data_IF_704026885315
#
_entry.id   IF_704026885315
#
_cell.length_a   1.000
_cell.length_b   1.000
_cell.length_c   1.000
_cell.angle_alpha   90.00
_cell.angle_beta   90.00
_cell.angle_gamma   90.00
#
_symmetry.space_group_name_H-M   'P 1'
#
loop_
_entity.id
_entity.type
_entity.pdbx_description
1 polymer ?
#
# COMPACT_ATOMS: atom_id res chain seq x y z
N UNK A 1 36.02 -1.46 -40.94
CA UNK A 1 34.15 -1.87 -41.59
C UNK A 1 33.43 -0.54 -40.29
N UNK A 2 32.93 0.38 -40.99
CA UNK A 2 32.15 1.64 -40.42
C UNK A 2 31.20 0.99 -39.71
N UNK A 3 30.49 1.39 -38.44
CA UNK A 3 28.85 0.78 -37.92
C UNK A 3 28.73 2.19 -38.38
N UNK A 4 27.68 2.07 -39.18
CA UNK A 4 26.75 3.24 -39.44
C UNK A 4 25.39 3.28 -38.65
N UNK A 5 26.24 4.70 -37.87
CA UNK A 5 25.26 5.41 -37.05
C UNK A 5 24.15 5.55 -37.23
N UNK A 6 22.74 4.47 -36.80
CA UNK A 6 21.57 5.06 -36.92
C UNK A 6 20.89 6.38 -36.58
N UNK A 7 20.44 6.63 -37.57
CA UNK A 7 20.04 8.22 -37.01
C UNK A 7 18.92 8.14 -36.21
N UNK A 8 18.97 8.64 -34.89
CA UNK A 8 18.35 8.80 -33.68
C UNK A 8 17.18 10.03 -33.82
N UNK A 9 15.89 9.90 -34.29
CA UNK A 9 14.76 10.51 -34.45
C UNK A 9 14.67 11.13 -32.58
N UNK A 10 14.80 12.02 -32.71
CA UNK A 10 14.36 13.00 -31.22
C UNK A 10 13.17 13.61 -31.35
N UNK A 11 12.02 13.89 -30.35
CA UNK A 11 10.84 14.47 -30.37
C UNK A 11 11.64 15.76 -30.06
N UNK A 12 10.67 16.65 -30.51
CA UNK A 12 10.97 18.08 -30.03
C UNK A 12 9.94 18.37 -28.28
N UNK A 13 10.29 19.41 -27.59
CA UNK A 13 9.67 19.90 -26.32
C UNK A 13 8.33 19.72 -26.60
N UNK A 14 7.47 20.15 -27.44
CA UNK A 14 6.40 20.28 -28.31
C UNK A 14 5.42 19.24 -28.37
N UNK A 15 6.44 17.52 -28.87
CA UNK A 15 5.77 16.47 -29.42
C UNK A 15 5.61 15.79 -27.45
N UNK A 16 6.75 15.96 -27.26
CA UNK A 16 7.04 15.41 -25.62
C UNK A 16 5.97 16.11 -24.70
N UNK A 17 5.55 17.34 -25.07
CA UNK A 17 4.12 18.11 -24.16
C UNK A 17 3.10 17.56 -24.67
N UNK A 18 2.56 17.66 -25.84
CA UNK A 18 1.79 16.97 -26.83
C UNK A 18 0.96 15.29 -26.11
N UNK A 19 2.88 14.47 -26.01
CA UNK A 19 2.14 13.02 -25.47
C UNK A 19 1.84 13.05 -24.36
N UNK A 20 2.30 14.11 -23.17
CA UNK A 20 2.02 14.14 -22.10
C UNK A 20 0.62 15.08 -21.41
N UNK A 21 0.07 15.81 -22.74
CA UNK A 21 -1.11 16.12 -22.27
C UNK A 21 -2.13 15.65 -23.07
N UNK A 22 -2.15 14.12 -23.01
CA UNK A 22 -3.20 13.11 -23.35
C UNK A 22 -3.88 12.61 -21.74
N UNK A 23 -5.24 12.21 -21.81
CA UNK A 23 -6.06 12.02 -20.67
C UNK A 23 -5.59 10.91 -19.73
N UNK A 24 -4.45 10.71 -18.81
CA UNK A 24 -4.41 9.37 -18.67
C UNK A 24 -5.91 8.69 -17.86
N UNK A 25 -6.84 9.38 -17.81
CA UNK A 25 -8.32 8.78 -16.88
C UNK A 25 -8.89 8.19 -18.20
N UNK A 26 -8.72 8.66 -19.61
CA UNK A 26 -8.93 8.16 -20.46
C UNK A 26 -8.67 6.82 -21.43
N UNK A 27 -7.00 7.14 -21.01
CA UNK A 27 -5.94 6.13 -21.56
C UNK A 27 -6.52 4.93 -20.35
N UNK A 28 -6.38 5.12 -18.90
CA UNK A 28 -6.83 3.71 -18.14
C UNK A 28 -8.16 3.03 -18.33
N UNK A 29 -8.99 3.90 -18.85
CA UNK A 29 -10.41 3.26 -19.27
C UNK A 29 -9.86 2.53 -20.60
N UNK A 30 -9.30 3.05 -21.52
CA UNK A 30 -9.02 1.89 -22.96
C UNK A 30 -7.90 0.90 -22.36
N UNK A 31 -7.50 0.87 -21.57
CA UNK A 31 -6.53 -0.40 -21.59
C UNK A 31 -7.73 -1.30 -20.24
N UNK A 32 -9.09 -1.16 -19.87
CA UNK A 32 -10.02 -1.42 -19.36
C UNK A 32 -10.04 -1.71 -17.43
N UNK A 33 -9.47 -0.90 -17.34
CA UNK A 33 -9.45 -0.09 -15.90
C UNK A 33 -10.61 0.60 -15.61
N UNK A 34 -11.41 0.35 -14.77
CA UNK A 34 -12.59 0.89 -14.35
C UNK A 34 -12.49 1.68 -12.91
N UNK A 35 -12.65 3.01 -13.22
CA UNK A 35 -12.61 3.98 -12.27
C UNK A 35 -14.03 3.94 -11.04
N UNK A 36 -13.23 4.13 -9.60
CA UNK A 36 -14.01 4.26 -8.30
C UNK A 36 -13.05 5.48 -8.03
N UNK A 37 -14.13 6.41 -7.37
CA UNK A 37 -14.10 7.86 -7.08
C UNK A 37 -12.96 7.40 -5.60
N UNK A 38 -12.23 7.56 -5.29
CA UNK A 38 -11.15 7.73 -3.96
C UNK A 38 -10.96 8.93 -3.34
N UNK A 39 -11.54 10.29 -2.92
CA UNK A 39 -11.77 11.39 -3.02
C UNK A 39 -11.95 12.69 -3.69
N UNK A 40 -11.44 13.53 -3.44
CA UNK A 40 -11.81 15.18 -4.44
C UNK A 40 -10.72 15.12 -5.21
N UNK A 41 -9.52 14.62 -5.21
CA UNK A 41 -8.55 15.19 -6.18
C UNK A 41 -7.55 13.32 -6.67
N UNK A 42 -8.21 12.42 -6.21
CA UNK A 42 -7.78 11.13 -7.11
C UNK A 42 -9.26 10.18 -7.16
N UNK A 43 -8.76 9.46 -8.51
CA UNK A 43 -9.50 8.08 -8.87
C UNK A 43 -8.23 7.04 -8.40
N UNK A 44 -8.90 5.79 -7.30
CA UNK A 44 -8.63 4.86 -7.56
C UNK A 44 -9.58 3.91 -9.33
N UNK A 45 -8.46 3.02 -9.80
CA UNK A 45 -8.45 1.97 -10.13
C UNK A 45 -9.00 0.75 -9.80
N UNK A 46 -10.60 0.26 -9.82
CA UNK A 46 -10.99 -0.84 -9.64
C UNK A 46 -9.54 -2.16 -10.11
N UNK A 47 -9.61 -3.24 -8.88
CA UNK A 47 -8.86 -3.85 -8.99
C UNK A 47 -7.29 -4.16 -9.61
N UNK A 48 -7.02 -2.95 -9.62
CA UNK A 48 -5.06 -1.92 -10.44
C UNK A 48 -4.53 -2.59 -9.16
N UNK A 49 -4.27 -3.09 -7.83
CA UNK A 49 -3.72 -3.23 -6.90
C UNK A 49 -2.77 -2.11 -6.52
N UNK A 50 -3.78 -1.26 -6.17
CA UNK A 50 -3.35 0.52 -5.77
C UNK A 50 -2.89 1.43 -6.81
N UNK A 51 -3.67 1.53 -8.07
CA UNK A 51 -2.71 2.42 -9.22
C UNK A 51 -4.49 3.46 -9.05
N UNK A 52 -3.62 4.52 -8.69
CA UNK A 52 -4.45 6.03 -8.26
C UNK A 52 -4.26 7.23 -9.83
N UNK A 53 -4.94 7.61 -10.08
CA UNK A 53 -5.17 8.82 -11.53
C UNK A 53 -5.34 9.81 -10.54
N UNK A 54 -4.68 10.88 -10.59
CA UNK A 54 -5.26 12.17 -10.44
C UNK A 54 -5.53 13.36 -11.42
N UNK A 55 -6.10 13.10 -12.04
CA UNK A 55 -6.73 13.92 -13.28
C UNK A 55 -6.64 15.50 -13.21
N UNK A 56 -6.65 16.62 -12.09
CA UNK A 56 -6.49 17.46 -11.96
C UNK A 56 -4.48 18.01 -12.48
N UNK A 57 -3.68 17.22 -12.34
CA UNK A 57 -2.40 16.97 -12.52
C UNK A 57 -2.07 16.29 -13.79
N UNK A 58 -2.72 15.79 -14.47
CA UNK A 58 -2.68 14.45 -15.47
C UNK A 58 -1.52 13.43 -15.01
N UNK A 59 -1.79 12.97 -13.80
CA UNK A 59 -0.20 12.23 -12.91
C UNK A 59 -1.55 10.57 -12.74
N UNK A 60 -0.86 9.14 -12.37
CA UNK A 60 -0.67 8.61 -11.94
C UNK A 60 0.34 8.48 -11.03
N UNK A 61 0.06 7.19 -9.87
CA UNK A 61 0.95 6.53 -9.20
C UNK A 61 0.18 4.68 -8.56
N UNK A 62 1.10 4.55 -9.03
CA UNK A 62 0.93 2.69 -8.40
C UNK A 62 1.89 2.53 -6.91
N UNK A 63 0.37 2.23 -6.05
CA UNK A 63 0.77 2.49 -4.87
C UNK A 63 1.15 1.17 -4.50
N UNK A 64 0.95 -0.53 -5.03
CA UNK A 64 1.30 -1.57 -4.43
C UNK A 64 1.33 -2.50 -5.76
N UNK A 65 2.10 -3.80 -5.63
CA UNK A 65 2.03 -4.63 -7.10
C UNK A 65 3.72 -4.75 -7.43
N UNK A 66 3.44 -5.49 -8.43
CA UNK A 66 5.23 -5.21 -9.37
C UNK A 66 5.50 -4.10 -9.74
N UNK A 67 4.98 -3.40 -9.98
CA UNK A 67 5.21 -2.25 -10.19
C UNK A 67 4.78 -0.83 -9.28
N UNK A 68 5.31 -1.44 -8.08
CA UNK A 68 5.43 -0.41 -6.78
C UNK A 68 6.31 1.03 -6.74
N UNK A 69 5.39 1.95 -6.62
CA UNK A 69 6.25 3.51 -6.75
C UNK A 69 6.17 3.67 -8.09
N UNK A 70 6.47 2.91 -9.13
CA UNK A 70 6.09 3.71 -10.28
C UNK A 70 4.88 4.94 -10.52
N UNK A 71 5.55 5.92 -11.14
CA UNK A 71 4.61 7.30 -10.95
C UNK A 71 5.22 7.92 -12.18
N UNK A 72 4.31 8.79 -12.76
CA UNK A 72 4.37 9.66 -14.12
C UNK A 72 3.49 10.40 -15.03
N UNK A 73 3.49 10.69 -16.05
CA UNK A 73 2.80 11.37 -16.71
C UNK A 73 2.02 10.13 -18.21
N UNK A 74 1.23 10.88 -18.69
CA UNK A 74 0.44 9.87 -19.67
C UNK A 74 1.93 8.87 -20.68
N UNK A 75 3.01 9.53 -20.65
CA UNK A 75 3.97 8.88 -21.43
C UNK A 75 4.69 7.58 -20.74
N UNK A 76 4.49 7.98 -19.20
CA UNK A 76 5.68 7.08 -18.58
C UNK A 76 4.24 5.57 -17.95
N UNK A 77 2.70 6.35 -18.26
CA UNK A 77 1.68 5.42 -17.97
C UNK A 77 1.33 4.14 -19.40
N UNK A 78 1.60 4.87 -20.60
CA UNK A 78 1.67 3.86 -21.76
C UNK A 78 2.63 3.20 -21.29
N UNK A 79 4.24 3.74 -21.55
CA UNK A 79 5.86 2.72 -20.94
C UNK A 79 5.26 1.56 -20.26
N UNK A 80 4.63 1.69 -19.01
CA UNK A 80 4.11 0.71 -18.42
C UNK A 80 3.07 -0.45 -18.62
N UNK A 81 1.89 0.02 -19.24
CA UNK A 81 1.32 -0.62 -19.90
C UNK A 81 1.51 -1.74 -20.81
N UNK A 82 2.60 -1.16 -21.64
CA UNK A 82 2.71 -2.20 -23.01
C UNK A 82 4.33 -2.23 -22.98
N UNK A 83 5.14 -1.80 -21.91
CA UNK A 83 6.50 -2.41 -21.76
C UNK A 83 7.01 -1.80 -23.15
N UNK A 84 6.78 -0.33 -23.04
CA UNK A 84 6.97 0.62 -24.13
C UNK A 84 8.47 1.10 -23.72
N UNK A 85 9.56 1.55 -24.91
CA UNK A 85 10.64 2.81 -24.38
C UNK A 85 10.43 3.97 -24.46
N UNK A 86 10.59 5.00 -23.91
CA UNK A 86 10.10 6.37 -24.13
C UNK A 86 9.71 6.56 -25.40
N UNK A 87 10.80 6.40 -26.62
CA UNK A 87 10.20 7.13 -27.77
C UNK A 87 9.15 6.46 -28.21
N UNK A 88 8.93 5.16 -28.36
CA UNK A 88 7.76 3.93 -28.74
C UNK A 88 6.63 4.35 -28.28
N UNK A 89 6.08 5.10 -26.79
CA UNK A 89 5.36 5.38 -25.86
C UNK A 89 5.31 7.07 -26.61
N UNK A 90 6.07 8.04 -26.85
CA UNK A 90 5.63 9.41 -27.34
C UNK A 90 5.01 9.09 -28.80
N UNK A 91 5.84 8.26 -29.96
CA UNK A 91 5.22 8.26 -31.03
C UNK A 91 3.96 7.53 -31.42
N UNK A 92 3.53 6.46 -30.46
CA UNK A 92 2.43 6.24 -30.02
C UNK A 92 0.82 7.56 -29.50
N UNK A 93 1.52 7.86 -28.28
CA UNK A 93 0.71 9.03 -28.52
C UNK A 93 0.28 9.81 -29.08
N UNK A 94 1.36 10.12 -29.92
CA UNK A 94 0.89 11.68 -30.52
C UNK A 94 0.97 11.21 -32.37
N UNK A 95 0.20 9.68 -32.67
CA UNK A 95 0.30 8.84 -33.73
C UNK A 95 1.01 9.06 -34.80
N UNK A 96 2.55 8.82 -34.58
CA UNK A 96 3.54 8.78 -35.05
C UNK A 96 4.27 7.54 -34.78
N UNK A 97 4.59 6.62 -36.07
CA UNK A 97 5.60 5.33 -36.27
C UNK A 97 6.57 5.84 -36.01
N UNK A 98 7.78 5.07 -35.04
CA UNK A 98 8.61 5.01 -34.26
C UNK A 98 10.05 3.95 -34.76
N UNK A 99 10.93 4.50 -35.05
CA UNK A 99 12.14 3.52 -34.94
C UNK A 99 13.34 3.93 -33.77
N UNK A 100 13.45 2.90 -33.12
CA UNK A 100 13.83 2.97 -31.11
C UNK A 100 15.46 3.93 -30.76
N UNK A 101 15.74 4.70 -30.51
CA UNK A 101 16.64 5.18 -29.95
C UNK A 101 16.67 5.84 -28.51
N UNK A 102 17.52 5.89 -27.82
CA UNK A 102 18.54 6.00 -26.99
C UNK A 102 17.42 7.35 -25.17
N UNK A 103 17.22 6.91 -24.51
CA UNK A 103 16.60 7.42 -22.87
C UNK A 103 16.95 8.67 -22.66
N UNK A 104 16.35 9.88 -22.67
CA UNK A 104 16.96 10.75 -22.42
C UNK A 104 15.88 11.25 -20.57
N UNK A 105 16.00 11.15 -19.76
CA UNK A 105 15.70 11.73 -18.60
C UNK A 105 15.34 13.25 -18.26
N UNK A 106 14.16 13.50 -18.43
CA UNK A 106 13.59 15.30 -17.88
C UNK A 106 14.04 15.22 -16.52
N UNK A 107 14.60 16.28 -15.75
CA UNK A 107 14.42 15.93 -14.04
C UNK A 107 13.35 16.88 -13.80
N UNK A 108 12.37 15.35 -12.90
CA UNK A 108 11.19 16.10 -11.93
C UNK A 108 12.03 17.15 -10.82
N UNK A 109 11.07 18.43 -11.44
CA UNK A 109 11.49 19.46 -9.85
C UNK A 109 10.40 18.92 -8.90
N UNK A 110 11.56 18.70 -8.25
CA UNK A 110 10.84 17.83 -6.99
C UNK A 110 9.77 19.03 -6.15
N UNK A 111 8.55 18.78 -6.26
CA UNK A 111 7.56 19.94 -5.67
C UNK A 111 7.56 19.75 -3.87
N UNK A 112 8.07 20.94 -3.11
CA UNK A 112 8.43 20.76 -1.72
C UNK A 112 6.77 20.21 -1.08
N UNK A 113 7.22 19.60 -0.32
CA UNK A 113 5.99 18.88 0.32
C UNK A 113 5.24 20.01 1.16
N UNK A 114 3.99 20.26 1.25
CA UNK A 114 3.04 21.16 2.44
C UNK A 114 3.55 20.52 3.51
N UNK A 115 3.56 21.67 4.23
CA UNK A 115 3.52 21.13 6.11
C UNK A 115 2.72 20.25 6.49
N UNK A 116 2.70 19.13 6.93
CA UNK A 116 1.81 18.13 7.43
C UNK A 116 0.99 19.10 8.85
N UNK A 117 -0.67 19.00 8.32
CA UNK A 117 -1.66 19.16 9.08
C UNK A 117 -2.32 18.06 9.98
N UNK A 118 -2.18 18.38 11.07
CA UNK A 118 -2.78 17.20 12.25
C UNK A 118 -4.11 17.70 12.43
N UNK A 119 -5.25 16.64 12.40
CA UNK A 119 -6.01 16.85 12.60
C UNK A 119 -6.37 17.28 14.06
N UNK A 120 -7.60 18.26 14.75
CA UNK A 120 -7.83 19.14 15.40
C UNK A 120 -8.36 17.35 16.60
N UNK A 121 -7.29 17.55 17.78
CA UNK A 121 -7.72 16.52 18.65
C UNK A 121 -9.02 16.90 19.48
N UNK A 122 -9.59 15.48 19.79
CA UNK A 122 -10.75 15.78 20.78
C UNK A 122 -10.59 16.08 21.97
N UNK A 123 -11.23 16.51 22.92
CA UNK A 123 -11.08 16.61 24.91
C UNK A 123 -10.98 14.96 25.20
N UNK A 124 -11.60 14.27 24.65
CA UNK A 124 -11.39 12.36 25.03
C UNK A 124 -11.11 11.48 24.03
N UNK A 125 -10.86 10.30 24.23
CA UNK A 125 -10.63 9.27 23.75
C UNK A 125 -11.67 7.79 23.40
N UNK A 126 -12.86 8.34 24.00
CA UNK A 126 -13.58 7.54 24.16
C UNK A 126 -14.17 6.72 23.49
N UNK A 127 -14.48 7.22 22.04
CA UNK A 127 -15.25 6.61 20.98
C UNK A 127 -14.05 5.57 20.27
N UNK A 128 -12.79 6.56 20.29
CA UNK A 128 -11.28 5.90 19.44
C UNK A 128 -10.73 4.75 20.40
N UNK A 129 -11.20 4.93 21.80
CA UNK A 129 -10.15 3.47 22.64
C UNK A 129 -11.45 2.47 22.35
N UNK A 130 -12.88 2.80 22.81
CA UNK A 130 -14.17 1.69 22.44
C UNK A 130 -13.95 1.28 20.97
N UNK A 131 -13.59 1.95 19.89
CA UNK A 131 -13.54 1.05 18.90
C UNK A 131 -12.59 0.45 18.57
N UNK A 132 -11.20 0.80 19.01
CA UNK A 132 -9.91 -0.19 18.90
C UNK A 132 -10.07 -1.36 19.50
N UNK A 133 -10.64 -1.09 20.91
CA UNK A 133 -10.37 -2.17 22.08
C UNK A 133 -12.23 -3.59 21.47
N UNK A 134 -13.35 -2.55 21.83
CA UNK A 134 -13.98 -3.55 21.85
C UNK A 134 -14.48 -4.02 20.06
N UNK A 135 -14.44 -2.93 19.11
CA UNK A 135 -14.59 -3.38 17.42
C UNK A 135 -13.48 -4.07 16.79
N UNK A 136 -12.31 -3.91 17.50
CA UNK A 136 -11.14 -4.68 16.30
C UNK A 136 -10.39 -5.30 17.83
N UNK A 137 -11.15 -5.65 18.73
CA UNK A 137 -10.84 -6.90 19.17
C UNK A 137 -8.95 -6.29 19.97
N UNK A 138 -8.43 -5.11 20.16
CA UNK A 138 -6.79 -5.05 20.16
C UNK A 138 -6.80 -5.42 21.87
N UNK A 139 -6.03 -5.50 22.03
CA UNK A 139 -5.39 -5.46 23.68
C UNK A 139 -5.51 -4.21 24.29
N UNK A 140 -6.51 -3.94 25.31
CA UNK A 140 -6.27 -2.41 25.85
C UNK A 140 -4.85 -2.20 26.78
N UNK A 141 -4.24 -3.13 26.79
CA UNK A 141 -2.76 -2.34 27.14
C UNK A 141 -1.93 -1.82 26.47
N UNK A 142 -1.98 -2.70 24.78
CA UNK A 142 -1.50 -2.07 23.30
C UNK A 142 -1.74 -0.68 23.14
N UNK A 143 -3.40 -0.67 23.09
CA UNK A 143 -4.26 0.29 22.78
C UNK A 143 -3.26 1.70 23.80
N UNK A 144 -3.38 1.39 25.09
CA UNK A 144 -3.01 2.73 26.07
C UNK A 144 -1.53 3.08 25.99
N UNK A 145 -0.76 2.13 25.45
CA UNK A 145 0.99 2.02 25.15
C UNK A 145 0.82 3.21 24.31
N UNK A 146 0.08 3.17 22.90
CA UNK A 146 0.28 3.97 21.82
C UNK A 146 -0.53 5.33 22.09
N UNK A 147 -1.61 5.54 23.00
CA UNK A 147 -2.20 6.48 23.64
C UNK A 147 -1.58 7.15 24.23
N UNK A 148 -0.43 6.92 25.11
CA UNK A 148 0.10 7.35 25.81
C UNK A 148 1.35 8.20 25.66
N UNK A 149 1.83 7.68 24.48
CA UNK A 149 2.99 7.98 23.41
C UNK A 149 2.62 8.93 22.92
N UNK A 150 0.85 9.36 22.89
CA UNK A 150 0.60 10.28 21.72
C UNK A 150 0.42 10.11 20.16
N UNK A 151 0.88 8.63 20.07
CA UNK A 151 0.40 8.00 18.41
C UNK A 151 -0.69 8.32 18.22
N UNK A 152 -2.17 7.80 19.15
CA UNK A 152 -3.26 7.85 18.97
C UNK A 152 -4.02 8.84 19.59
N UNK A 153 -5.21 9.19 18.61
CA UNK A 153 -5.96 10.27 19.37
C UNK A 153 -7.44 10.26 18.26
N UNK A 154 -8.26 10.52 19.34
CA UNK A 154 -9.54 11.29 18.43
C UNK A 154 -9.22 12.74 17.98
N UNK A 155 -9.75 12.28 16.68
CA UNK A 155 -10.01 13.69 16.05
C UNK A 155 -11.79 13.95 16.71
N UNK A 156 -11.87 15.30 16.58
CA UNK A 156 -12.59 16.43 17.54
C UNK A 156 -13.98 16.50 16.43
N UNK A 157 -13.53 16.60 14.96
CA UNK A 157 -14.64 16.39 14.36
C UNK A 157 -15.67 15.50 13.79
N UNK A 158 -15.26 14.06 13.65
CA UNK A 158 -15.92 13.16 13.14
C UNK A 158 -15.81 11.65 14.40
N UNK A 159 -14.85 12.51 15.36
CA UNK A 159 -14.14 10.98 16.00
C UNK A 159 -13.32 10.38 15.23
N UNK A 160 -12.89 10.14 14.47
CA UNK A 160 -12.03 9.20 13.96
C UNK A 160 -10.78 8.97 14.91
N UNK A 161 -10.58 7.73 14.59
CA UNK A 161 -9.50 7.15 15.02
C UNK A 161 -8.21 7.93 14.35
N UNK A 162 -7.13 8.93 15.04
CA UNK A 162 -5.44 9.34 14.22
C UNK A 162 -4.09 8.40 14.44
N UNK A 163 -3.58 7.90 13.82
CA UNK A 163 -2.46 7.57 13.83
C UNK A 163 -1.33 7.88 13.53
N UNK A 164 -0.38 8.45 14.26
CA UNK A 164 0.96 9.66 14.23
C UNK A 164 2.18 8.56 14.01
N UNK A 165 2.97 9.13 13.23
CA UNK A 165 4.41 8.56 12.64
C UNK A 165 4.87 9.72 13.18
N UNK A 166 6.27 9.68 13.98
CA UNK A 166 7.01 10.21 14.77
C UNK A 166 8.68 10.62 13.82
N UNK A 167 9.47 11.86 13.66
CA UNK A 167 10.69 11.57 13.63
C UNK A 167 11.34 11.56 15.16
N UNK A 168 12.67 11.25 14.64
CA UNK A 168 13.73 11.30 15.83
C UNK A 168 13.56 12.26 17.28
N UNK A 169 13.21 13.76 16.48
CA UNK A 169 13.35 14.44 17.07
C UNK A 169 12.01 14.65 17.78
N UNK A 170 10.81 14.14 17.46
CA UNK A 170 9.35 14.25 18.12
C UNK A 170 8.60 15.02 17.30
N UNK A 171 8.78 15.09 15.94
CA UNK A 171 8.05 15.80 15.43
C UNK A 171 7.28 15.18 14.25
N UNK A 172 5.92 15.34 14.19
CA UNK A 172 4.82 14.29 13.62
C UNK A 172 5.16 14.65 12.04
N UNK A 173 5.35 13.36 11.77
CA UNK A 173 5.73 13.21 9.83
C UNK A 173 4.74 12.31 8.90
N UNK A 174 4.03 11.64 9.69
CA UNK A 174 2.74 11.47 9.15
C UNK A 174 1.61 10.60 10.02
N UNK A 175 0.58 11.55 9.60
CA UNK A 175 -0.85 11.20 9.93
C UNK A 175 -1.69 10.55 8.97
N UNK A 176 -2.45 9.47 9.11
CA UNK A 176 -3.21 8.69 8.82
C UNK A 176 -4.63 8.51 9.88
N UNK A 177 -5.87 8.76 9.16
CA UNK A 177 -7.05 8.36 10.19
C UNK A 177 -8.25 6.98 9.62
N UNK A 178 -8.90 6.67 10.34
CA UNK A 178 -9.87 5.56 10.31
C UNK A 178 -10.95 6.01 10.90
N UNK A 179 -12.35 5.92 10.25
CA UNK A 179 -13.56 5.61 11.01
C UNK A 179 -13.52 5.45 11.84
N UNK A 180 -13.73 5.55 13.73
CA UNK A 180 -13.92 5.21 14.80
C UNK A 180 -15.75 4.39 14.67
N UNK A 181 -15.95 3.74 13.69
CA UNK A 181 -17.46 2.99 13.58
C UNK A 181 -17.83 2.00 12.69
N UNK A 182 -18.71 0.81 12.80
CA UNK A 182 -18.48 -0.23 11.94
C UNK A 182 -19.02 0.22 10.92
N UNK A 183 -18.80 -0.61 9.68
CA UNK A 183 -19.11 -0.61 8.42
C UNK A 183 -18.70 0.55 7.95
N UNK A 184 -17.90 1.16 8.04
CA UNK A 184 -17.13 2.35 7.13
C UNK A 184 -15.44 2.20 7.02
N UNK A 185 -15.93 1.84 5.45
CA UNK A 185 -14.29 1.66 5.15
C UNK A 185 -13.75 3.35 4.86
N UNK A 186 -13.75 4.61 5.16
CA UNK A 186 -13.28 5.69 5.14
C UNK A 186 -11.90 5.34 6.19
N UNK A 187 -11.06 5.42 5.14
CA UNK A 187 -9.41 5.76 5.54
C UNK A 187 -8.88 7.31 4.84
N UNK A 188 -7.75 7.98 5.40
CA UNK A 188 -7.44 9.01 4.66
C UNK A 188 -6.25 9.66 5.53
N UNK A 189 -5.00 9.48 4.21
CA UNK A 189 -3.69 10.55 5.16
C UNK A 189 -4.15 12.05 5.38
N UNK A 190 -3.51 13.10 6.36
CA UNK A 190 -3.61 13.90 6.36
C UNK A 190 -2.72 14.75 5.44
N UNK A 191 -3.05 15.88 5.00
CA UNK A 191 -2.00 16.46 4.06
C UNK A 191 -0.92 16.76 4.66
N UNK A 192 0.12 16.35 3.76
CA UNK A 192 1.64 16.87 4.09
C UNK A 192 2.22 15.89 4.77
N UNK A 193 1.84 14.44 5.09
CA UNK A 193 1.85 12.65 5.36
C UNK A 193 3.48 12.87 4.38
N UNK A 194 3.82 12.08 5.27
CA UNK A 194 5.34 11.42 4.49
C UNK A 194 5.42 9.57 5.10
N UNK A 195 4.98 9.48 3.97
CA UNK A 195 4.70 7.70 4.26
C UNK A 195 6.49 7.06 5.20
N UNK A 196 6.96 7.73 4.51
CA UNK A 196 8.43 7.49 4.90
C UNK A 196 9.00 7.22 6.72
N UNK A 197 7.93 7.85 7.47
CA UNK A 197 7.82 8.17 8.94
C UNK A 197 7.19 7.23 9.28
N UNK A 198 6.97 5.92 9.54
CA UNK A 198 5.88 5.06 10.02
C UNK A 198 5.36 5.41 11.04
N UNK A 199 3.83 4.50 11.77
CA UNK A 199 3.70 4.30 12.93
C UNK A 199 4.30 3.16 13.22
N UNK A 200 4.67 3.33 14.85
CA UNK A 200 5.90 2.46 15.52
C UNK A 200 6.08 1.96 16.87
N UNK A 201 6.24 0.98 17.14
CA UNK A 201 7.15 0.48 18.43
C UNK A 201 8.11 0.28 18.25
N UNK A 202 9.26 0.94 19.01
CA UNK A 202 10.70 0.74 19.30
C UNK A 202 10.73 -0.18 20.37
N UNK A 203 11.28 -1.72 19.99
CA UNK A 203 11.87 -2.43 20.36
C UNK A 203 13.31 -2.52 21.17
N UNK A 204 13.47 -3.61 21.56
CA UNK A 204 14.95 -3.92 22.16
C UNK A 204 15.68 -4.70 21.64
N UNK A 205 15.04 -5.97 20.15
CA UNK A 205 15.84 -7.22 19.70
C UNK A 205 16.67 -6.58 18.38
N UNK A 206 17.12 -7.29 17.88
CA UNK A 206 17.27 -7.42 16.21
C UNK A 206 16.19 -7.65 15.13
N UNK A 207 14.89 -8.03 15.61
CA UNK A 207 13.82 -8.52 14.86
C UNK A 207 13.01 -7.07 14.24
N UNK A 208 12.71 -6.64 13.26
CA UNK A 208 11.33 -5.82 12.74
C UNK A 208 10.40 -6.69 12.32
N UNK A 209 9.18 -6.11 13.22
CA UNK A 209 8.36 -6.95 12.23
C UNK A 209 7.32 -5.63 11.67
N UNK A 210 7.22 -5.61 10.30
CA UNK A 210 6.80 -5.05 9.40
C UNK A 210 4.98 -5.23 8.65
N UNK A 211 4.30 -4.47 9.34
CA UNK A 211 2.63 -4.79 8.90
C UNK A 211 2.46 -3.65 7.41
N UNK A 212 0.63 -3.70 7.46
CA UNK A 212 0.96 -2.85 6.50
C UNK A 212 0.25 -1.40 7.07
N UNK A 213 -1.13 -1.91 8.05
CA UNK A 213 -1.57 -0.65 8.96
C UNK A 213 -1.34 -0.76 10.55
N UNK A 214 -1.63 0.71 10.60
CA UNK A 214 -1.50 0.82 12.11
C UNK A 214 -2.46 -0.41 13.02
N UNK A 215 -3.60 -0.41 12.51
CA UNK A 215 -4.62 -1.31 12.95
C UNK A 215 -3.80 -2.85 13.38
N UNK A 216 -3.30 -3.36 11.91
CA UNK A 216 -2.64 -4.66 11.81
C UNK A 216 -1.44 -5.00 12.78
N UNK A 217 -0.61 -3.82 12.93
CA UNK A 217 0.40 -3.98 13.57
C UNK A 217 0.01 -4.24 15.26
N UNK A 218 -1.37 -3.24 15.34
CA UNK A 218 -1.41 -3.69 17.37
C UNK A 218 -2.14 -5.08 17.11
N UNK A 219 -2.77 -5.50 15.99
CA UNK A 219 -3.54 -6.81 15.95
C UNK A 219 -2.61 -7.86 16.07
N UNK A 220 -1.39 -7.77 15.46
CA UNK A 220 -0.20 -8.88 15.77
C UNK A 220 0.26 -8.81 17.12
N UNK A 221 0.38 -7.59 17.48
CA UNK A 221 0.88 -7.58 18.99
C UNK A 221 0.15 -8.35 20.19
N UNK A 222 -1.65 -8.30 19.36
CA UNK A 222 -2.46 -8.66 20.69
C UNK A 222 -2.27 -10.10 20.35
N UNK A 223 -2.48 -10.87 19.28
CA UNK A 223 -2.37 -12.27 19.12
C UNK A 223 -1.13 -12.63 19.57
N UNK A 224 -0.14 -11.61 19.23
CA UNK A 224 1.53 -12.37 19.90
C UNK A 224 1.67 -12.72 21.59
N UNK A 225 0.77 -11.40 21.81
CA UNK A 225 0.72 -11.12 23.76
C UNK A 225 -0.37 -11.93 24.32
N UNK A 226 -2.24 -12.25 23.93
CA UNK A 226 -2.93 -12.48 24.36
C UNK A 226 -3.26 -14.07 24.06
N UNK A 227 -3.04 -14.46 22.87
CA UNK A 227 -2.82 -16.26 22.60
C UNK A 227 -1.78 -16.49 22.48
N UNK A 228 -0.43 -16.01 22.74
CA UNK A 228 0.75 -16.84 22.34
C UNK A 228 1.74 -16.19 23.93
N UNK A 229 1.50 -15.91 24.50
CA UNK A 229 2.14 -15.19 25.81
C UNK A 229 3.10 -14.91 25.37
N UNK A 230 3.82 -13.42 24.24
CA UNK A 230 4.76 -13.12 23.94
C UNK A 230 4.90 -11.56 24.56
N UNK A 231 5.62 -11.49 24.88
CA UNK A 231 6.28 -9.91 25.42
C UNK A 231 6.72 -9.20 24.18
N UNK A 232 5.51 -8.63 23.49
CA UNK A 232 5.00 -7.90 22.19
C UNK A 232 6.08 -6.53 22.01
N UNK A 233 6.67 -6.18 23.71
CA UNK A 233 6.90 -5.26 23.71
C UNK A 233 8.45 -5.04 23.84
N UNK A 234 9.23 -6.39 23.17
CA UNK A 234 10.28 -6.86 22.99
C UNK A 234 10.57 -6.24 21.11
N UNK A 235 10.09 -6.83 20.38
CA UNK A 235 10.65 -6.79 18.64
C UNK A 235 10.33 -5.12 18.08
N UNK A 236 11.35 -4.61 17.83
CA UNK A 236 10.44 -3.81 16.57
C UNK A 236 9.29 -3.92 15.78
N UNK A 237 8.58 -2.85 15.48
CA UNK A 237 7.31 -3.25 14.59
C UNK A 237 6.97 -1.40 14.08
N UNK A 238 6.81 -1.38 12.64
CA UNK A 238 6.39 -0.59 12.03
C UNK A 238 5.04 -0.75 10.93
N UNK A 239 4.47 0.21 10.81
CA UNK A 239 3.32 0.11 10.01
C UNK A 239 3.25 0.90 8.84
N UNK A 240 3.77 0.25 7.42
CA UNK A 240 4.47 1.03 6.39
C UNK A 240 3.01 2.03 5.39
N UNK A 241 1.74 1.86 6.06
CA UNK A 241 0.75 2.78 5.89
C UNK A 241 0.24 2.80 4.04
N UNK A 242 1.04 1.78 3.27
CA UNK A 242 0.67 0.97 1.80
C UNK A 242 1.98 0.13 1.47
N UNK A 243 1.67 -0.24 0.75
CA UNK A 243 2.45 -1.69 0.69
C UNK A 243 3.67 -1.02 -0.72
N UNK A 244 4.49 -0.19 0.11
CA UNK A 244 6.01 0.92 0.01
C UNK A 244 7.04 0.64 0.69
N UNK A 245 7.83 0.09 0.36
CA UNK A 245 9.39 0.08 1.27
C UNK A 245 9.73 1.30 2.27
N UNK A 246 9.58 2.76 1.87
CA UNK A 246 10.57 3.58 2.08
C UNK A 246 10.19 4.06 3.71
N UNK A 247 9.31 3.47 4.16
CA UNK A 247 8.86 3.19 5.77
C UNK A 247 10.33 2.37 6.45
N UNK A 248 10.70 1.18 5.93
CA UNK A 248 11.35 0.43 5.93
C UNK A 248 13.09 0.66 5.79
N UNK A 249 13.27 1.17 4.94
CA UNK A 249 14.71 1.38 4.58
C UNK A 249 15.04 2.78 5.75
N UNK A 250 14.12 3.97 5.48
CA UNK A 250 14.35 4.73 6.84
C UNK A 250 14.25 4.12 8.29
N UNK A 251 13.47 3.54 8.79
CA UNK A 251 13.46 3.11 10.05
C UNK A 251 14.87 1.89 10.13
N UNK A 252 15.25 1.37 9.01
CA UNK A 252 16.41 0.57 9.17
C UNK A 252 17.72 1.59 9.62
N UNK A 253 17.88 2.60 9.16
CA UNK A 253 18.93 3.67 8.45
C UNK A 253 18.76 4.50 10.69
N UNK A 254 17.89 4.37 11.14
CA UNK A 254 17.84 4.89 12.32
C UNK A 254 18.03 3.59 13.27
N UNK A 255 18.35 2.26 13.46
CA UNK A 255 18.51 0.97 13.91
C UNK A 255 18.92 0.28 13.31
N UNK A 256 20.37 -0.07 13.22
CA UNK A 256 21.47 -0.49 12.72
C UNK A 256 21.58 -2.07 12.93
N UNK A 257 21.24 -1.85 14.77
CA UNK A 257 21.03 -3.34 15.09
C UNK A 257 20.19 -3.91 14.69
N UNK A 258 19.15 -3.58 13.68
CA UNK A 258 18.23 -4.91 13.42
C UNK A 258 18.95 -5.37 11.96
N UNK A 259 18.21 -6.86 12.34
CA UNK A 259 19.29 -7.83 11.88
C UNK A 259 18.11 -9.07 10.70
N UNK A 260 16.78 -8.97 11.15
CA UNK A 260 16.14 -9.72 11.26
C UNK A 260 14.78 -9.24 10.88
N UNK A 261 13.83 -9.10 9.97
CA UNK A 261 12.87 -8.90 9.31
C UNK A 261 11.73 -9.60 9.09
N UNK A 262 10.66 -9.60 9.98
CA UNK A 262 9.26 -10.26 9.38
C UNK A 262 8.04 -9.49 8.46
N UNK A 263 7.54 -10.21 7.06
CA UNK A 263 6.66 -8.96 6.37
C UNK A 263 5.39 -9.87 6.99
N UNK A 264 4.48 -8.74 8.02
CA UNK A 264 3.76 -9.08 8.38
C UNK A 264 2.49 -8.70 7.57
N UNK A 265 2.37 -8.61 6.26
CA UNK A 265 1.29 -7.67 5.36
C UNK A 265 0.39 -8.44 5.41
N UNK A 266 -1.05 -7.37 4.62
CA UNK A 266 -2.28 -8.34 4.24
C UNK A 266 -1.84 -9.87 3.09
N UNK A 267 -3.42 -10.54 3.33
CA UNK A 267 -3.38 -11.35 2.61
C UNK A 267 -4.86 -11.33 1.84
N UNK A 268 -4.16 -10.59 0.73
CA UNK A 268 -5.43 -10.65 0.01
C UNK A 268 -5.98 -11.78 -0.97
N UNK A 269 -6.40 -12.84 -0.46
CA UNK A 269 -5.83 -14.24 -1.22
C UNK A 269 -7.13 -14.19 -1.94
N UNK A 270 -8.83 -13.19 -2.14
CA UNK A 270 -10.12 -13.09 -2.42
C UNK A 270 -10.22 -11.94 -3.78
N UNK A 271 -8.54 -11.19 -3.55
CA UNK A 271 -8.53 -10.01 -4.56
C UNK A 271 -8.47 -10.14 -5.78
N UNK A 272 -9.00 -9.53 -6.87
CA UNK A 272 -9.12 -9.85 -7.92
C UNK A 272 -7.99 -8.84 -8.91
N UNK A 273 -7.31 -9.18 -9.91
CA UNK A 273 -6.77 -7.97 -11.22
C UNK A 273 -7.92 -7.77 -11.64
N UNK A 274 -7.80 -6.66 -12.75
CA UNK A 274 -8.33 -5.84 -14.03
C UNK A 274 -8.78 -7.09 -14.74
N UNK A 275 -8.28 -8.41 -14.99
CA UNK A 275 -8.49 -9.13 -15.78
C UNK A 275 -9.34 -10.20 -14.96
N UNK A 276 -10.18 -10.39 -13.70
CA UNK A 276 -10.74 -10.96 -12.38
C UNK A 276 -10.21 -12.32 -11.97
N UNK A 277 -8.45 -12.00 -12.45
CA UNK A 277 -8.22 -12.76 -11.95
C UNK A 277 -7.62 -12.86 -10.33
N UNK A 278 -7.59 -14.15 -9.42
CA UNK A 278 -7.15 -14.03 -8.81
C UNK A 278 -5.59 -13.66 -8.20
N UNK A 279 -5.16 -12.32 -7.22
CA UNK A 279 -4.09 -11.78 -6.98
C UNK A 279 -3.68 -11.13 -5.53
N UNK A 280 -2.92 -11.71 -4.96
CA UNK A 280 -2.81 -11.43 -3.36
C UNK A 280 -1.48 -10.38 -3.69
N UNK A 281 -2.47 -9.07 -3.86
CA UNK A 281 -1.10 -7.94 -3.53
C UNK A 281 -0.37 -7.98 -2.69
N UNK A 282 -0.63 -8.06 -1.34
CA UNK A 282 0.29 -7.89 0.27
C UNK A 282 1.38 -8.95 0.02
N UNK A 283 0.75 -10.44 -0.21
CA UNK A 283 1.74 -11.76 -0.23
C UNK A 283 3.05 -11.51 -1.59
N UNK A 284 2.43 -10.55 -2.73
CA UNK A 284 3.29 -10.54 -3.77
C UNK A 284 4.47 -9.80 -3.11
N UNK A 285 3.93 -8.53 -2.69
CA UNK A 285 5.30 -7.66 -2.00
C UNK A 285 5.66 -8.09 -1.05
N UNK A 286 5.11 -8.84 -0.16
CA UNK A 286 6.02 -9.21 1.05
C UNK A 286 7.43 -10.34 0.28
N UNK A 287 6.88 -11.23 -1.01
CA UNK A 287 7.75 -11.71 -1.21
C UNK A 287 8.82 -11.10 -2.49
N UNK A 288 8.33 -9.89 -2.61
CA UNK A 288 9.38 -8.92 -3.14
C UNK A 288 10.43 -8.36 -2.19
N UNK A 289 9.99 -8.22 -1.52
CA UNK A 289 10.73 -6.94 0.22
C UNK A 289 11.74 -8.13 0.46
N UNK A 290 11.02 -9.45 0.84
CA UNK A 290 11.95 -10.74 1.48
C UNK A 290 13.26 -10.52 0.94
N UNK A 291 12.77 -10.69 -0.76
CA UNK A 291 13.94 -11.35 -1.82
C UNK A 291 15.28 -10.28 -1.73
N UNK A 292 14.76 -8.52 -1.60
CA UNK A 292 15.21 -7.36 -1.22
C UNK A 292 15.97 -6.94 -0.65
N UNK A 293 15.61 -7.67 0.47
CA UNK A 293 16.12 -7.13 2.29
C UNK A 293 16.97 -8.37 2.41
N UNK A 294 17.00 -9.11 1.66
CA UNK A 294 17.83 -10.99 1.81
C UNK A 294 18.98 -10.57 1.21
N UNK A 295 18.62 -9.78 -0.12
CA UNK A 295 20.11 -9.40 -1.27
C UNK A 295 20.97 -7.97 -0.16
N UNK A 296 20.12 -7.46 0.54
CA UNK A 296 20.78 -6.55 1.63
C UNK A 296 21.23 -7.08 2.77
N UNK A 297 21.48 -8.21 3.15
CA UNK A 297 22.33 -9.21 4.22
C UNK A 297 21.30 -9.50 5.15
N UNK A 298 20.01 -8.67 5.24
CA UNK A 298 18.93 -9.58 6.62
C UNK A 298 18.18 -10.66 6.36
N UNK A 299 17.88 -10.96 7.37
CA UNK A 299 17.60 -12.33 7.31
C UNK A 299 15.88 -12.02 7.66
N UNK A 300 15.18 -12.84 6.47
CA UNK A 300 14.16 -12.14 6.45
C UNK A 300 13.14 -13.38 6.23
N UNK A 301 11.94 -13.49 6.57
CA UNK A 301 10.50 -14.22 6.72
C UNK A 301 9.24 -13.37 6.49
N UNK A 302 8.07 -14.42 6.22
CA UNK A 302 6.85 -13.71 5.93
C UNK A 302 6.06 -14.63 7.28
N UNK A 303 4.93 -13.51 7.50
CA UNK A 303 4.04 -13.70 8.45
C UNK A 303 2.84 -13.57 7.86
N UNK A 304 2.28 -14.47 7.42
CA UNK A 304 1.14 -14.68 6.57
C UNK A 304 -0.12 -14.60 7.50
N UNK A 305 -1.22 -13.72 7.69
CA UNK A 305 -2.32 -13.85 8.45
C UNK A 305 -3.37 -14.94 7.65
N UNK A 306 -4.09 -15.38 8.67
CA UNK A 306 -5.01 -16.99 8.35
C UNK A 306 -6.21 -16.70 7.48
N UNK A 307 -6.77 -15.19 7.73
CA UNK A 307 -7.57 -14.85 6.70
C UNK A 307 -7.40 -13.29 6.09
N UNK A 308 -7.93 -12.31 5.75
CA UNK A 308 -7.11 -11.44 4.78
C UNK A 308 -6.54 -10.10 5.56
N UNK A 309 -6.43 -10.10 6.91
CA UNK A 309 -5.41 -9.08 7.61
C UNK A 309 -5.42 -9.72 8.88
N UNK A 310 -4.52 -9.20 9.49
CA UNK A 310 -4.16 -9.58 11.22
C UNK A 310 -5.57 -9.10 12.11
N UNK A 311 -5.88 -8.16 11.51
CA UNK A 311 -7.30 -7.74 12.45
C UNK A 311 -8.47 -8.70 12.47
N UNK A 312 -8.61 -9.34 11.53
CA UNK A 312 -9.45 -10.71 11.05
C UNK A 312 -9.11 -11.10 11.46
N UNK A 313 -8.08 -11.70 11.64
CA UNK A 313 -7.69 -12.82 12.44
C UNK A 313 -7.70 -13.02 14.00
N UNK A 314 -7.77 -11.28 14.38
CA UNK A 314 -7.92 -11.06 16.05
C UNK A 314 -8.77 -11.66 16.22
N UNK A 315 -10.09 -10.24 15.91
CA UNK A 315 -11.35 -10.54 15.61
C UNK A 315 -12.16 -11.72 15.86
N UNK A 316 -11.93 -12.79 15.04
CA UNK A 316 -12.48 -14.26 14.66
C UNK A 316 -11.83 -15.35 15.99
N UNK A 317 -10.54 -14.98 16.43
CA UNK A 317 -9.60 -15.93 17.54
C UNK A 317 -10.62 -14.79 18.75
N UNK A 318 -11.05 -13.92 18.83
CA UNK A 318 -11.07 -13.42 20.13
C UNK A 318 -12.91 -14.02 20.58
N UNK A 319 -13.45 -14.46 19.48
CA UNK A 319 -14.54 -15.41 19.50
C UNK A 319 -14.52 -16.75 19.57
N UNK A 320 -13.44 -17.12 20.32
CA UNK A 320 -13.04 -18.91 20.08
C UNK A 320 -12.67 -19.53 19.07
N UNK A 321 -12.43 -19.12 18.01
CA UNK A 321 -12.26 -19.68 16.89
C UNK A 321 -10.92 -20.01 16.92
N UNK A 322 -10.24 -21.45 16.33
CA UNK A 322 -8.60 -22.15 16.35
C UNK A 322 -8.41 -21.03 14.84
N UNK A 323 -7.06 -21.32 14.86
CA UNK A 323 -6.33 -20.99 13.64
C UNK A 323 -6.62 -22.05 12.51
N UNK A 324 -6.79 -23.37 13.24
CA UNK A 324 -7.47 -24.47 11.97
C UNK A 324 -8.91 -24.15 11.23
N UNK A 325 -9.85 -23.18 12.49
CA UNK A 325 -10.52 -22.80 11.62
C UNK A 325 -10.65 -22.04 10.75
N UNK A 326 -9.72 -20.93 10.97
CA UNK A 326 -9.03 -19.92 10.13
C UNK A 326 -9.03 -19.94 8.52
N UNK A 327 -8.08 -21.25 8.44
CA UNK A 327 -7.48 -22.23 7.31
C UNK A 327 -8.19 -22.55 7.04
N UNK A 328 -9.89 -23.35 7.52
CA UNK A 328 -10.70 -24.08 6.73
C UNK A 328 -11.44 -23.16 5.95
N UNK A 329 -11.79 -21.79 6.92
CA UNK A 329 -12.96 -20.62 6.31
C UNK A 329 -12.41 -20.35 5.24
N UNK A 330 -10.75 -19.94 4.61
CA UNK A 330 -10.27 -19.30 4.14
C UNK A 330 -9.93 -20.76 2.41
N UNK A 331 -10.07 -21.81 2.98
CA UNK A 331 -10.27 -22.88 2.01
C UNK A 331 -11.33 -22.58 1.40
N UNK A 332 -12.18 -22.82 1.91
CA UNK A 332 -13.70 -22.92 1.80
C UNK A 332 -13.98 -21.56 0.43
N UNK A 333 -14.21 -20.51 1.47
CA UNK A 333 -13.67 -19.17 0.26
C UNK A 333 -13.13 -19.06 -0.71
N UNK A 334 -11.84 -19.82 -0.89
CA UNK A 334 -10.93 -20.18 -2.35
C UNK A 334 -11.35 -20.83 -3.14
N UNK A 335 -12.11 -21.93 -2.76
CA UNK A 335 -12.64 -23.10 -3.71
C UNK A 335 -14.46 -22.66 -4.13
N UNK A 336 -14.60 -21.66 -3.33
CA UNK A 336 -16.38 -21.06 -4.14
C UNK A 336 -15.77 -19.93 -4.94
N UNK A 337 -14.51 -18.92 -4.54
CA UNK A 337 -14.02 -17.76 -5.92
C UNK A 337 -13.61 -18.45 -7.28
N UNK A 338 -13.14 -20.00 -7.26
CA UNK A 338 -12.57 -20.64 -8.37
C UNK A 338 -13.58 -21.06 -8.91
N UNK A 339 -14.65 -21.54 -8.24
CA UNK A 339 -15.36 -22.28 -9.08
C UNK A 339 -16.43 -21.15 -9.74
N UNK A 340 -16.46 -19.52 -8.90
CA UNK A 340 -17.01 -18.66 -9.46
C UNK A 340 -16.42 -18.56 -11.17
N UNK A 341 -14.80 -17.98 -11.38
CA UNK A 341 -13.95 -18.19 -11.79
C UNK A 341 -13.97 -18.93 -13.41
N UNK A 342 -14.46 -20.19 -12.79
CA UNK A 342 -14.25 -21.35 -13.74
C UNK A 342 -16.01 -21.49 -14.75
N UNK A 343 -16.99 -20.85 -13.93
CA UNK A 343 -18.43 -20.19 -14.44
C UNK A 343 -18.19 -19.64 -15.21
N UNK A 344 -17.71 -18.44 -14.70
CA UNK A 344 -17.63 -16.80 -15.57
C UNK A 344 -17.16 -17.27 -16.97
N UNK A 345 -15.87 -17.84 -17.47
CA UNK A 345 -15.22 -18.48 -18.68
C UNK A 345 -16.16 -18.98 -19.26
N UNK A 346 -17.26 -20.33 -18.72
CA UNK A 346 -17.47 -20.89 -19.39
C UNK A 346 -18.81 -19.96 -20.04
N UNK A 347 -19.35 -19.29 -19.30
CA UNK A 347 -20.08 -18.33 -20.17
C UNK A 347 -19.82 -17.54 -21.26
N UNK A 348 -18.76 -16.82 -20.80
CA UNK A 348 -18.26 -16.03 -22.03
C UNK A 348 -17.90 -16.76 -23.26
N UNK A 349 -17.08 -18.39 -22.89
CA UNK A 349 -17.18 -19.18 -24.26
C UNK A 349 -18.07 -19.50 -25.08
N UNK A 350 -19.54 -19.91 -24.20
CA UNK A 350 -20.41 -19.68 -25.14
C UNK A 350 -21.32 -18.78 -26.24
N UNK A 351 -20.98 -17.83 -25.64
CA UNK A 351 -21.01 -15.93 -26.91
C UNK A 351 -20.19 -16.01 -27.81
N UNK A 352 -19.69 -17.22 -28.27
CA UNK A 352 -18.78 -16.80 -29.21
C UNK A 352 -19.06 -17.91 -30.46
#
# INVERSE_FOLDING_TARGET
MSRSAAAYQKFTEDEIRKANSVDILSLARGYGYEPEKAGRKAVHMKHSGGLYIFPENNRFFQWTGPDDGVKGGAIDFVMREENLSFPEAVGKLIGKEFSPSVKQVVPYEKKEREPLVLPEKADNMKRAYWYLVSVRGISPKIVSHFMNRKMIYQEKKYGNCVFVGYDAEGTARYCSMRAARDNSSFKMDATGSDKSYPFFHEGKTDLLIVTEAPIDLMSHASIAADFYGRDWTQDHRISTGCLWNGAIDRYLEGHPQIKRLVFAVDNDYLARDKNGQLRNWGQLTAAKWMKAYTEKGYACAVHVPHLNDFNTDLVEMRKGRSVEDLDRQRMAELETAFEQSAEEESEQGMEV
#
